data_IF_701014913736
#
_entry.id   IF_701014913736
#
_cell.length_a   1.000
_cell.length_b   1.000
_cell.length_c   1.000
_cell.angle_alpha   90.00
_cell.angle_beta   90.00
_cell.angle_gamma   90.00
#
_symmetry.space_group_name_H-M   'P 1'
#
loop_
_entity.id
_entity.type
_entity.pdbx_description
1 polymer ?
#
# COMPACT_ATOMS: atom_id res chain seq x y z
N UNK A 1 7.49 16.81 14.80
CA UNK A 1 5.96 16.20 14.85
C UNK A 1 6.55 14.83 13.91
N UNK A 2 6.32 13.97 14.09
CA UNK A 2 6.45 12.78 13.20
C UNK A 2 4.81 12.79 12.37
N UNK A 3 5.05 12.97 11.19
CA UNK A 3 4.27 13.04 10.01
C UNK A 3 3.48 11.51 10.02
N UNK A 4 2.12 11.27 10.73
CA UNK A 4 1.37 10.24 11.00
C UNK A 4 1.02 9.20 9.58
N UNK A 5 0.98 9.95 8.59
CA UNK A 5 0.29 9.55 7.20
C UNK A 5 2.05 8.94 6.81
N UNK A 6 2.80 9.38 7.24
CA UNK A 6 4.67 8.54 6.76
C UNK A 6 4.99 7.54 7.42
N UNK A 7 4.49 5.81 6.99
CA UNK A 7 5.16 5.10 8.10
C UNK A 7 6.51 4.64 6.94
N UNK A 8 7.64 3.90 8.23
CA UNK A 8 8.69 3.46 7.82
C UNK A 8 9.55 4.80 6.53
N UNK A 9 8.86 5.86 6.75
CA UNK A 9 9.99 6.89 5.55
C UNK A 9 10.59 7.69 6.24
N UNK A 10 12.04 8.03 6.36
CA UNK A 10 12.90 8.85 6.48
C UNK A 10 12.29 10.54 5.66
N UNK A 11 12.34 11.15 6.38
CA UNK A 11 12.31 12.92 5.84
C UNK A 11 12.76 13.16 4.80
N UNK A 12 14.35 12.67 4.49
CA UNK A 12 15.18 12.69 3.60
C UNK A 12 14.67 12.27 2.52
N UNK A 13 13.67 11.17 2.39
CA UNK A 13 13.11 10.38 1.04
C UNK A 13 11.53 10.95 0.60
N UNK A 14 11.14 11.90 1.40
CA UNK A 14 9.95 12.14 0.63
C UNK A 14 9.97 13.25 -0.53
N UNK A 15 10.92 13.87 -1.05
CA UNK A 15 11.16 15.04 -1.99
C UNK A 15 11.45 13.64 -3.31
N UNK A 16 11.97 12.77 -2.46
CA UNK A 16 13.20 11.60 -3.79
C UNK A 16 12.15 11.12 -4.61
N UNK A 17 12.36 11.06 -5.84
CA UNK A 17 11.76 10.33 -7.04
C UNK A 17 11.55 8.70 -6.57
N UNK A 18 10.12 8.57 -6.83
CA UNK A 18 9.74 7.35 -7.13
C UNK A 18 9.44 6.90 -8.01
N UNK A 19 9.21 5.59 -8.48
CA UNK A 19 8.85 5.09 -10.53
C UNK A 19 7.70 4.08 -9.94
N UNK A 20 7.35 3.90 -11.32
CA UNK A 20 6.42 2.80 -11.39
C UNK A 20 6.35 2.80 -12.97
N UNK A 21 6.49 1.20 -12.97
CA UNK A 21 6.30 0.93 -14.65
C UNK A 21 4.86 -0.07 -14.88
N UNK A 22 4.35 0.84 -16.41
CA UNK A 22 3.35 0.30 -16.47
C UNK A 22 2.46 0.25 -17.69
N UNK A 23 1.35 -0.88 -18.24
CA UNK A 23 1.77 -0.37 -19.89
C UNK A 23 1.16 0.74 -20.53
N UNK A 24 1.35 1.17 -21.43
CA UNK A 24 1.12 2.70 -22.04
C UNK A 24 -0.29 2.90 -22.24
N UNK A 25 -1.13 1.47 -22.43
CA UNK A 25 -2.79 2.14 -22.34
C UNK A 25 -2.65 2.44 -21.17
N UNK A 26 -2.69 2.35 -19.64
CA UNK A 26 -3.17 2.82 -18.41
C UNK A 26 -1.77 3.81 -18.62
N UNK A 27 -1.19 4.71 -19.05
CA UNK A 27 -0.80 5.83 -18.87
C UNK A 27 -1.52 6.79 -19.94
N UNK A 28 -2.15 6.22 -20.53
CA UNK A 28 -2.50 6.63 -21.71
C UNK A 28 -4.18 6.93 -21.17
N UNK A 29 -4.81 6.10 -20.49
CA UNK A 29 -5.95 6.22 -19.62
C UNK A 29 -6.12 7.36 -18.36
N UNK A 30 -4.74 7.06 -17.81
CA UNK A 30 -4.68 8.10 -16.58
C UNK A 30 -3.85 9.31 -17.17
N UNK A 31 -3.58 9.72 -18.09
CA UNK A 31 -3.90 11.18 -18.59
C UNK A 31 -4.68 11.54 -19.03
N UNK A 32 -5.53 10.65 -19.89
CA UNK A 32 -6.68 11.11 -19.93
C UNK A 32 -7.65 11.65 -19.26
N UNK A 33 -7.81 10.29 -17.79
CA UNK A 33 -9.04 10.66 -17.14
C UNK A 33 -8.05 11.70 -15.72
N UNK A 34 -6.91 11.78 -15.95
CA UNK A 34 -6.02 12.83 -15.03
C UNK A 34 -6.11 11.89 -13.14
N UNK A 35 -5.77 10.90 -13.33
CA UNK A 35 -6.35 9.70 -12.21
C UNK A 35 -5.31 8.56 -12.56
N UNK A 36 -4.85 8.53 -11.30
CA UNK A 36 -3.79 7.25 -10.97
C UNK A 36 -5.03 5.78 -10.18
N UNK A 37 -4.78 4.68 -10.54
CA UNK A 37 -6.18 3.93 -10.18
C UNK A 37 -5.14 3.37 -8.96
N UNK A 38 -6.37 3.28 -7.56
CA UNK A 38 -5.48 2.37 -6.26
C UNK A 38 -6.30 1.26 -7.25
N UNK A 39 -5.68 -0.35 -6.45
CA UNK A 39 -5.99 -1.28 -6.62
C UNK A 39 -6.36 -2.17 -4.71
N UNK A 40 -7.25 -3.24 -4.52
CA UNK A 40 -7.67 -3.94 -3.69
C UNK A 40 -6.22 -4.53 -3.51
N UNK A 41 -5.75 -5.01 -2.39
CA UNK A 41 -4.29 -5.53 -2.47
C UNK A 41 -5.11 -6.90 -2.17
N UNK A 42 -5.81 -7.61 -2.23
CA UNK A 42 -6.32 -9.31 -2.81
C UNK A 42 -5.60 -9.03 -4.52
N UNK A 43 -5.28 -8.39 -5.04
CA UNK A 43 -4.92 -8.67 -6.37
C UNK A 43 -3.41 -8.06 -6.66
N UNK A 44 -2.59 -8.58 -5.56
CA UNK A 44 -0.89 -7.95 -5.69
C UNK A 44 -0.87 -9.58 -5.34
N UNK A 45 0.64 -9.86 -5.79
CA UNK A 45 0.84 -11.24 -6.35
C UNK A 45 1.06 -11.82 -4.87
N UNK A 46 1.72 -11.45 -4.25
CA UNK A 46 2.28 -12.19 -2.98
C UNK A 46 1.29 -12.29 -1.87
N UNK A 47 0.55 -13.91 -1.87
CA UNK A 47 -0.43 -14.14 -0.89
C UNK A 47 -0.26 -13.01 0.56
N UNK A 48 1.28 -13.40 0.91
CA UNK A 48 1.52 -13.16 2.18
C UNK A 48 1.45 -11.42 2.61
N UNK A 49 0.90 -10.54 1.56
CA UNK A 49 0.97 -9.19 1.16
C UNK A 49 -0.13 -8.99 2.35
N UNK A 50 -1.29 -9.42 2.04
CA UNK A 50 -2.59 -9.28 2.58
C UNK A 50 -3.35 -10.28 3.43
N UNK A 51 -2.27 -11.19 4.43
CA UNK A 51 -2.68 -12.15 4.84
C UNK A 51 -3.00 -12.15 6.23
N UNK A 52 -2.81 -10.80 7.13
CA UNK A 52 -3.71 -10.20 7.98
C UNK A 52 -4.87 -9.61 7.46
N UNK A 53 -4.90 -9.07 7.23
CA UNK A 53 -6.12 -8.93 6.02
C UNK A 53 -7.03 -9.61 6.09
N UNK A 54 -6.56 -10.67 5.70
CA UNK A 54 -7.79 -11.84 5.14
C UNK A 54 -7.40 -12.90 5.85
N UNK A 55 -7.03 -12.89 7.24
CA UNK A 55 -6.85 -13.83 8.59
C UNK A 55 -8.45 -13.36 8.91
N UNK A 56 -9.13 -14.85 9.65
CA UNK A 56 -10.23 -14.66 10.29
C UNK A 56 -10.61 -14.12 11.46
N UNK A 57 -11.04 -13.46 11.74
CA UNK A 57 -11.20 -13.00 13.40
C UNK A 57 -11.92 -13.87 14.25
N UNK A 58 -11.31 -14.49 15.23
CA UNK A 58 -12.19 -15.43 16.12
C UNK A 58 -12.67 -14.83 17.19
N UNK A 59 -14.03 -14.66 17.33
CA UNK A 59 -14.61 -13.58 18.43
C UNK A 59 -13.97 -14.62 19.84
N UNK A 60 -14.77 -13.76 21.14
CA UNK A 60 -14.43 -14.75 22.55
C UNK A 60 -15.32 -15.77 22.56
N UNK A 61 -16.50 -15.72 21.88
CA UNK A 61 -17.62 -16.24 22.06
C UNK A 61 -17.32 -17.96 20.81
N UNK A 62 -15.91 -17.93 19.99
CA UNK A 62 -15.67 -18.60 19.07
C UNK A 62 -16.17 -18.71 17.50
N UNK A 63 -16.58 -17.79 17.47
CA UNK A 63 -17.48 -17.22 16.43
C UNK A 63 -16.40 -16.59 15.43
N UNK A 64 -16.16 -17.01 14.05
CA UNK A 64 -15.25 -16.83 13.10
C UNK A 64 -16.07 -15.96 12.08
N UNK A 65 -15.60 -14.54 12.12
CA UNK A 65 -15.76 -13.51 11.17
C UNK A 65 -14.67 -13.24 10.56
N UNK A 66 -15.20 -12.68 9.22
CA UNK A 66 -14.59 -11.48 8.30
C UNK A 66 -14.11 -10.51 8.61
N UNK A 67 -12.91 -9.89 8.84
CA UNK A 67 -12.64 -8.43 8.77
C UNK A 67 -12.84 -7.66 7.67
N UNK A 68 -14.22 -7.08 7.84
CA UNK A 68 -14.86 -6.35 7.17
C UNK A 68 -13.87 -4.67 6.56
N UNK A 69 -13.00 -4.45 7.37
CA UNK A 69 -12.23 -3.44 6.66
C UNK A 69 -11.09 -3.84 5.00
N UNK A 70 -10.72 -4.90 5.32
CA UNK A 70 -10.51 -5.77 3.96
C UNK A 70 -10.83 -5.26 2.58
N UNK A 71 -12.15 -5.18 2.57
CA UNK A 71 -12.85 -4.48 1.08
C UNK A 71 -12.97 -2.69 1.15
N UNK A 72 -12.41 -2.22 2.44
CA UNK A 72 -12.34 -0.61 2.10
C UNK A 72 -10.81 -0.36 1.84
N UNK A 73 -9.96 -1.44 1.71
CA UNK A 73 -8.74 -0.88 1.62
C UNK A 73 -7.91 -0.88 0.40
N UNK A 74 -7.61 0.19 -0.46
CA UNK A 74 -6.96 -0.14 -1.62
C UNK A 74 -5.21 0.67 -1.45
N UNK A 75 -4.44 0.24 -2.38
CA UNK A 75 -3.16 0.41 -2.35
C UNK A 75 -2.42 0.65 -3.78
N UNK A 76 -1.28 1.08 -3.83
CA UNK A 76 -1.11 1.52 -5.12
C UNK A 76 0.89 1.45 -5.29
N UNK A 77 1.54 0.41 -5.95
CA UNK A 77 2.90 -0.36 -5.32
C UNK A 77 4.10 0.97 -6.56
N UNK A 78 4.90 1.27 -5.65
CA UNK A 78 5.71 2.38 -6.56
C UNK A 78 7.67 1.91 -6.40
N UNK A 79 8.48 2.03 -6.60
CA UNK A 79 10.20 1.80 -6.20
C UNK A 79 10.81 2.91 -6.16
N UNK A 80 11.75 2.50 -5.30
CA UNK A 80 12.91 3.37 -5.54
C UNK A 80 13.72 3.23 -6.01
N UNK A 81 13.91 2.60 -6.87
CA UNK A 81 14.88 1.90 -7.97
C UNK A 81 14.67 3.03 -9.06
N UNK A 82 15.86 3.69 -9.68
CA UNK A 82 15.61 4.52 -10.92
C UNK A 82 15.26 3.39 -12.17
N UNK A 83 16.18 2.17 -12.48
CA UNK A 83 16.17 1.31 -13.35
C UNK A 83 16.69 0.12 -12.97
N UNK A 84 16.07 -0.92 -13.02
CA UNK A 84 16.50 -2.54 -13.03
C UNK A 84 15.83 -3.44 -14.11
N UNK A 85 16.64 -4.16 -14.38
CA UNK A 85 16.17 -5.01 -15.69
C UNK A 85 15.08 -6.02 -15.36
N UNK A 86 15.14 -6.25 -13.90
CA UNK A 86 14.36 -7.29 -13.20
C UNK A 86 12.88 -6.43 -13.03
N UNK A 87 12.87 -5.44 -13.18
CA UNK A 87 11.12 -4.43 -12.53
C UNK A 87 10.48 -4.37 -14.38
N UNK A 88 11.68 -4.58 -14.92
CA UNK A 88 10.81 -4.22 -16.41
C UNK A 88 10.54 -5.63 -16.82
N UNK A 89 11.35 -6.93 -16.65
CA UNK A 89 10.44 -8.21 -17.05
C UNK A 89 9.76 -8.45 -16.52
N UNK A 90 9.24 -8.25 -15.07
CA UNK A 90 8.29 -8.52 -14.11
C UNK A 90 6.93 -7.80 -14.98
N UNK A 91 6.89 -5.79 -15.19
CA UNK A 91 6.25 -5.11 -15.33
C UNK A 91 5.98 -4.99 -16.67
N UNK A 92 6.73 -5.41 -17.42
CA UNK A 92 6.44 -4.89 -19.13
C UNK A 92 7.19 -5.92 -19.84
N UNK A 93 6.20 -7.39 -19.00
CA UNK A 93 6.93 -8.04 -20.19
C UNK A 93 6.92 -8.40 -21.67
N UNK A 94 6.01 -7.97 -22.03
CA UNK A 94 5.52 -7.64 -23.56
C UNK A 94 6.55 -6.47 -24.21
N UNK A 95 7.31 -5.45 -23.22
CA UNK A 95 7.68 -4.87 -24.02
C UNK A 95 7.14 -3.01 -24.32
N UNK A 96 6.11 -3.74 -23.76
CA UNK A 96 5.29 -1.73 -24.44
C UNK A 96 4.75 -1.20 -22.79
N UNK A 97 5.26 -1.51 -21.95
CA UNK A 97 5.44 -0.32 -20.53
C UNK A 97 6.17 0.76 -20.82
N UNK A 98 6.18 1.84 -20.31
CA UNK A 98 6.86 2.81 -19.71
C UNK A 98 6.48 2.91 -18.12
N UNK A 99 7.71 3.87 -17.85
CA UNK A 99 8.16 4.37 -16.20
C UNK A 99 8.10 6.29 -16.24
N UNK A 100 7.17 5.75 -15.46
CA UNK A 100 6.65 7.48 -14.47
C UNK A 100 7.31 7.42 -13.28
N UNK A 101 7.76 8.44 -13.34
CA UNK A 101 8.20 9.30 -12.33
C UNK A 101 7.34 10.31 -11.05
N UNK A 102 7.33 10.41 -10.12
CA UNK A 102 6.68 11.45 -8.77
C UNK A 102 7.55 11.34 -7.92
N UNK A 103 7.10 11.63 -6.63
CA UNK A 103 7.61 11.75 -5.30
C UNK A 103 7.10 11.13 -4.49
N UNK A 104 7.28 10.63 -3.04
CA UNK A 104 6.44 10.70 -2.14
C UNK A 104 5.60 11.25 -1.55
N UNK A 105 5.68 12.91 -1.25
CA UNK A 105 4.98 13.63 -1.20
C UNK A 105 4.07 13.96 -1.45
N UNK A 106 4.29 13.96 -3.15
CA UNK A 106 3.51 14.18 -4.22
C UNK A 106 2.18 13.16 -4.26
N UNK A 107 2.42 11.99 -4.40
CA UNK A 107 1.63 11.24 -4.13
C UNK A 107 0.48 11.23 -2.73
N UNK A 108 1.16 11.13 -2.10
CA UNK A 108 0.61 11.33 -0.84
C UNK A 108 -0.80 12.58 -0.83
N UNK A 109 0.43 13.85 -1.19
CA UNK A 109 -0.72 14.80 -0.95
C UNK A 109 -2.24 14.92 -2.30
N UNK A 110 -1.69 14.17 -3.27
CA UNK A 110 -2.79 13.69 -4.48
C UNK A 110 -3.94 12.94 -4.22
N UNK A 111 -3.47 12.35 -2.96
CA UNK A 111 -4.91 11.46 -2.66
C UNK A 111 -5.39 11.78 -1.31
N UNK A 112 -4.49 12.58 -0.69
CA UNK A 112 -5.18 13.55 0.20
C UNK A 112 -6.15 14.33 0.02
N UNK A 113 -5.51 15.64 -1.20
CA UNK A 113 -6.26 16.87 -1.70
C UNK A 113 -7.90 15.76 -2.51
N UNK A 114 -7.97 14.55 -3.09
CA UNK A 114 -9.21 13.61 -3.24
C UNK A 114 -10.29 13.30 -2.47
N UNK A 115 -9.60 13.39 -1.24
CA UNK A 115 -10.61 13.16 0.29
C UNK A 115 -11.37 14.76 1.14
N UNK A 116 -12.54 14.55 0.71
CA UNK A 116 -12.99 16.24 1.43
C UNK A 116 -12.82 16.38 2.90
N UNK A 117 -12.78 15.55 4.00
CA UNK A 117 -12.69 15.84 5.60
C UNK A 117 -11.93 14.58 6.20
N UNK A 118 -11.67 13.80 5.47
CA UNK A 118 -11.06 12.83 6.56
C UNK A 118 -9.35 12.06 6.15
N UNK A 119 -8.58 12.85 5.10
CA UNK A 119 -7.79 12.26 4.40
C UNK A 119 -6.47 11.84 5.05
N UNK A 120 -6.38 12.91 6.71
CA UNK A 120 -5.57 12.40 7.25
C UNK A 120 -5.59 11.07 7.98
N UNK A 121 -6.96 10.59 8.41
CA UNK A 121 -7.07 9.24 9.03
C UNK A 121 -7.03 7.85 7.65
N UNK A 122 -7.53 8.29 6.60
CA UNK A 122 -7.54 7.25 5.61
C UNK A 122 -6.22 7.34 4.47
N UNK A 123 -5.51 8.25 4.49
CA UNK A 123 -4.42 7.81 3.39
C UNK A 123 -2.80 7.82 3.93
N UNK A 124 -2.30 7.34 3.98
CA UNK A 124 -1.08 6.74 4.17
C UNK A 124 -0.42 6.45 3.18
N UNK A 125 1.16 6.59 3.10
CA UNK A 125 2.61 6.35 2.44
C UNK A 125 3.21 5.63 3.09
N UNK A 126 3.96 4.31 3.06
CA UNK A 126 5.08 3.81 3.18
C UNK A 126 5.81 3.35 2.76
N UNK A 127 7.38 3.07 3.38
CA UNK A 127 8.45 2.10 2.57
C UNK A 127 8.04 0.84 3.57
N UNK A 128 8.31 -0.41 2.02
CA UNK A 128 8.05 -1.72 2.57
C UNK A 128 8.88 -2.41 3.08
N UNK A 129 9.33 -2.80 4.80
CA UNK A 129 10.36 -3.77 5.25
C UNK A 129 9.81 -5.05 4.64
N UNK A 130 11.31 -5.73 4.45
CA UNK A 130 11.49 -7.15 4.01
C UNK A 130 12.02 -8.03 4.71
N UNK A 131 11.43 -9.36 5.49
CA UNK A 131 11.56 -10.11 6.66
C UNK A 131 11.54 -11.21 6.58
N UNK A 132 12.21 -12.29 6.66
CA UNK A 132 12.43 -13.62 6.80
C UNK A 132 10.69 -14.61 7.27
N UNK A 133 10.44 -15.46 6.78
CA UNK A 133 8.95 -15.96 7.06
C UNK A 133 8.89 -15.65 8.37
N UNK A 134 9.56 -16.20 9.04
CA UNK A 134 9.10 -16.31 10.65
C UNK A 134 9.05 -14.86 11.39
N UNK A 135 10.01 -14.00 10.74
CA UNK A 135 9.89 -12.39 11.48
C UNK A 135 9.01 -11.63 10.96
N UNK A 136 8.34 -11.99 9.75
CA UNK A 136 7.17 -11.47 8.78
C UNK A 136 5.72 -11.89 9.96
N UNK A 137 5.77 -13.32 10.29
CA UNK A 137 4.88 -13.58 11.03
C UNK A 137 4.67 -13.31 12.34
N UNK A 138 5.57 -12.88 13.36
CA UNK A 138 5.51 -12.61 14.67
C UNK A 138 5.24 -10.81 14.26
N UNK A 139 5.83 -10.12 13.41
CA UNK A 139 6.12 -8.76 13.13
C UNK A 139 3.92 -8.43 13.05
N UNK A 140 3.29 -9.54 12.02
CA UNK A 140 2.08 -9.54 11.96
C UNK A 140 1.34 -9.02 12.75
N UNK A 141 1.68 -10.56 13.74
CA UNK A 141 0.51 -10.73 15.01
C UNK A 141 -0.14 -10.10 16.22
N UNK A 142 1.79 -8.80 16.09
CA UNK A 142 1.71 -7.58 16.79
C UNK A 142 1.29 -6.85 16.75
N UNK A 143 0.95 -6.57 15.11
CA UNK A 143 0.23 -5.11 14.50
C UNK A 143 -1.32 -4.96 15.52
N UNK A 144 -1.50 -3.78 15.77
CA UNK A 144 -2.99 -3.00 15.93
C UNK A 144 -3.46 -2.56 15.01
N UNK A 145 -4.51 -3.70 14.44
CA UNK A 145 -5.47 -3.39 13.32
C UNK A 145 -6.76 -1.93 13.46
N UNK A 146 -6.92 -2.12 15.12
CA UNK A 146 -7.90 -1.36 15.31
C UNK A 146 -7.38 0.00 16.01
N UNK A 147 -5.98 0.61 15.87
CA UNK A 147 -5.53 1.83 16.18
C UNK A 147 -6.70 3.02 15.79
N UNK A 148 -6.34 4.09 16.88
CA UNK A 148 -7.45 5.14 16.83
C UNK A 148 -6.62 5.93 15.87
N UNK A 149 -5.43 5.80 15.11
CA UNK A 149 -4.75 6.51 14.35
C UNK A 149 -5.26 5.80 12.75
N UNK A 150 -5.89 5.11 13.00
CA UNK A 150 -6.28 4.11 11.27
C UNK A 150 -5.20 3.68 10.59
N UNK A 151 -3.70 3.85 11.43
CA UNK A 151 -2.62 3.72 10.65
C UNK A 151 -2.22 1.86 10.58
N UNK A 152 -2.94 1.31 11.27
CA UNK A 152 -2.19 -0.16 12.10
C UNK A 152 -2.55 -1.17 10.60
N UNK A 153 -4.22 -0.58 9.73
CA UNK A 153 -4.23 -1.25 8.78
C UNK A 153 -3.20 -0.75 7.54
N UNK A 154 -2.97 0.18 7.54
CA UNK A 154 -1.65 0.76 6.54
C UNK A 154 -0.50 -0.10 6.73
N UNK A 155 -0.22 0.03 7.75
CA UNK A 155 0.84 -0.87 8.45
C UNK A 155 1.40 -1.83 7.91
N UNK A 156 0.06 -3.08 8.15
CA UNK A 156 -0.21 -4.36 7.78
C UNK A 156 0.31 -4.72 6.27
N UNK A 157 0.31 -3.57 5.76
CA UNK A 157 0.44 -3.77 4.08
C UNK A 157 1.75 -3.42 3.75
N UNK A 158 2.68 -2.78 4.94
CA UNK A 158 4.01 -2.32 4.41
C UNK A 158 5.25 -3.67 4.90
N UNK A 159 4.81 -4.82 4.97
CA UNK A 159 5.58 -5.88 4.92
C UNK A 159 5.80 -6.67 4.09
N UNK A 160 6.54 -7.64 3.32
CA UNK A 160 7.06 -8.37 2.86
C UNK A 160 8.20 -9.24 2.77
N UNK A 161 7.42 -10.47 2.17
CA UNK A 161 8.99 -11.24 2.56
C UNK A 161 10.23 -10.63 1.71
N UNK A 162 11.58 -11.45 2.03
CA UNK A 162 12.45 -11.17 1.93
C UNK A 162 13.41 -11.31 0.58
N UNK A 163 12.61 -12.02 -0.12
CA UNK A 163 12.67 -13.10 -1.61
C UNK A 163 12.74 -11.79 -2.12
N UNK A 164 11.55 -10.89 -1.92
CA UNK A 164 11.04 -9.70 -2.93
C UNK A 164 12.10 -8.19 -2.67
N UNK A 165 12.96 -8.09 -1.84
CA UNK A 165 13.68 -6.99 -1.19
C UNK A 165 14.51 -6.25 -2.65
N UNK A 166 14.45 -7.36 -3.66
CA UNK A 166 14.62 -6.10 -4.98
C UNK A 166 14.35 -5.27 -5.31
N UNK A 167 12.74 -5.06 -5.08
CA UNK A 167 11.40 -4.28 -5.57
C UNK A 167 11.51 -3.04 -5.12
N UNK A 168 12.22 -2.71 -3.63
CA UNK A 168 12.33 -1.21 -2.62
C UNK A 168 11.13 -0.69 -3.31
N UNK A 169 9.86 -1.16 -2.64
CA UNK A 169 8.26 -0.58 -2.60
C UNK A 169 8.01 0.39 -1.67
N UNK A 170 7.77 1.56 -2.18
CA UNK A 170 7.06 2.41 -1.25
C UNK A 170 5.03 2.14 -1.84
N UNK A 171 4.76 1.84 -0.84
CA UNK A 171 3.13 1.93 -0.98
C UNK A 171 2.68 3.34 -0.45
N UNK A 172 1.44 3.46 -1.93
CA UNK A 172 0.52 4.36 -1.60
C UNK A 172 -0.67 3.39 -1.00
N UNK A 173 -1.46 3.85 0.13
CA UNK A 173 -2.19 3.02 0.63
C UNK A 173 -3.56 3.83 1.02
N UNK A 174 -4.73 3.92 0.62
CA UNK A 174 -5.92 4.35 1.26
C UNK A 174 -7.12 3.51 1.81
N UNK A 175 -7.37 3.87 3.21
CA UNK A 175 -8.13 2.62 3.98
C UNK A 175 -9.12 3.50 4.49
N UNK A 176 -10.13 3.53 3.37
CA UNK A 176 -11.52 3.27 4.39
C UNK A 176 -12.08 3.24 5.62
N UNK A 177 -12.70 4.20 6.08
CA UNK A 177 -13.96 3.75 7.97
C UNK A 177 -14.89 2.79 7.58
N UNK A 178 -14.77 2.31 8.61
CA UNK A 178 -16.22 1.66 8.53
C UNK A 178 -17.21 2.20 8.61
N UNK A 179 -18.22 2.85 8.07
CA UNK A 179 -19.52 3.50 8.81
C UNK A 179 -20.16 2.34 9.37
N UNK A 180 -19.84 2.47 10.82
CA UNK A 180 -20.88 2.12 11.51
C UNK A 180 -22.26 3.14 11.78
N UNK A 181 -23.08 2.95 10.67
CA UNK A 181 -24.29 2.89 10.16
C UNK A 181 -25.12 2.01 11.47
N UNK A 182 -25.20 2.46 12.71
CA UNK A 182 -26.16 2.03 13.74
C UNK A 182 -27.74 1.56 12.83
N UNK A 183 -27.90 0.73 12.19
CA UNK A 183 -28.86 0.14 12.01
C UNK A 183 -30.39 -0.20 13.62
#
# INVERSE_FOLDING_TARGET
MAYRNYINIDDSLLDKPVYRIMSMQRILEALQKKELVLVKPKKWDDPFENALLSAPVVTSSGETLEFAAKNLVYGQCWTLHRETDAMWRIYSPDKQGAKIKTSIRKLLNALKDNQETFGELKCFIGQVKYLYKRDLLSKLSNINLLDTNGSGIAESLLYKRKEFSHEKEVRLIYSGLLNCTQN
#
